data_IF_770344101490
#
_entry.id   IF_770344101490
#
_cell.length_a   1.000
_cell.length_b   1.000
_cell.length_c   1.000
_cell.angle_alpha   90.00
_cell.angle_beta   90.00
_cell.angle_gamma   90.00
#
_symmetry.space_group_name_H-M   'P 1'
#
loop_
_entity.id
_entity.type
_entity.pdbx_description
1 polymer ?
#
# COMPACT_ATOMS: atom_id res chain seq x y z
N UNK A 1 7.67 -17.32 4.21
CA UNK A 1 8.55 -17.79 4.72
C UNK A 1 10.03 -17.55 3.78
N UNK A 2 11.71 -17.65 4.53
CA UNK A 2 12.60 -17.88 4.05
C UNK A 2 12.93 -18.98 3.02
N UNK A 3 13.85 -18.65 1.84
CA UNK A 3 13.80 -19.55 0.81
C UNK A 3 14.40 -20.97 1.29
N UNK A 4 13.67 -22.05 1.35
CA UNK A 4 14.15 -23.52 1.71
C UNK A 4 13.65 -23.22 3.16
N UNK A 5 13.23 -23.04 3.56
CA UNK A 5 12.59 -22.73 4.84
C UNK A 5 11.46 -23.61 4.64
N UNK A 6 9.94 -23.37 5.92
CA UNK A 6 9.02 -24.12 6.12
C UNK A 6 7.74 -23.65 4.87
N UNK A 7 7.19 -24.30 3.98
CA UNK A 7 6.47 -24.16 3.04
C UNK A 7 5.00 -24.30 3.33
N UNK A 8 5.08 -24.79 4.30
CA UNK A 8 3.17 -25.17 4.61
C UNK A 8 2.58 -24.21 4.99
N UNK A 9 2.47 -22.78 5.24
CA UNK A 9 1.42 -21.91 5.49
C UNK A 9 1.46 -21.26 4.01
N UNK A 10 2.33 -20.85 3.05
CA UNK A 10 2.64 -21.13 1.56
C UNK A 10 1.56 -21.88 1.00
N UNK A 11 1.80 -23.05 0.58
CA UNK A 11 0.94 -23.49 0.27
C UNK A 11 -0.58 -23.94 0.84
N UNK A 12 -0.68 -23.60 1.92
CA UNK A 12 -1.97 -23.79 3.18
C UNK A 12 -2.84 -22.12 2.18
N UNK A 13 -2.16 -20.96 1.87
CA UNK A 13 -2.55 -19.83 1.46
C UNK A 13 -2.94 -20.25 -0.02
N UNK A 14 -2.00 -20.66 -0.86
CA UNK A 14 -2.61 -20.89 -2.15
C UNK A 14 -3.58 -21.80 -2.11
N UNK A 15 -3.78 -22.97 -1.60
CA UNK A 15 -4.98 -23.90 -1.55
C UNK A 15 -6.16 -23.12 -1.05
N UNK A 16 -6.76 -22.25 -0.45
CA UNK A 16 -7.18 -21.13 0.23
C UNK A 16 -7.53 -20.36 -1.40
N UNK A 17 -6.98 -19.68 -1.27
CA UNK A 17 -6.91 -18.51 -2.58
C UNK A 17 -7.40 -19.44 -3.59
N UNK A 18 -6.91 -20.49 -4.33
CA UNK A 18 -7.52 -21.09 -5.46
C UNK A 18 -9.15 -21.70 -4.99
N UNK A 19 -9.07 -22.13 -3.80
CA UNK A 19 -10.49 -22.31 -3.56
C UNK A 19 -11.86 -21.21 -3.36
N UNK A 20 -11.07 -20.04 -3.32
CA UNK A 20 -12.20 -18.47 -2.98
C UNK A 20 -12.63 -18.66 -4.16
N UNK A 21 -11.91 -18.76 -5.45
CA UNK A 21 -12.55 -18.46 -7.04
C UNK A 21 -12.33 -16.98 -7.38
N UNK A 22 -11.85 -16.12 -6.50
CA UNK A 22 -11.87 -14.45 -6.43
C UNK A 22 -11.72 -13.91 -7.75
N UNK A 23 -11.11 -14.54 -8.98
CA UNK A 23 -11.21 -14.19 -9.97
C UNK A 23 -10.00 -12.86 -10.30
N UNK A 24 -9.28 -12.44 -9.31
CA UNK A 24 -8.23 -11.80 -8.91
C UNK A 24 -6.76 -12.18 -9.54
N UNK A 25 -5.93 -11.84 -9.99
CA UNK A 25 -4.54 -12.31 -10.20
C UNK A 25 -3.51 -12.11 -8.75
N UNK A 26 -2.83 -13.06 -8.86
CA UNK A 26 -1.77 -13.54 -7.34
C UNK A 26 -0.81 -12.77 -8.09
N UNK A 27 0.23 -11.89 -7.14
CA UNK A 27 1.81 -12.13 -6.90
C UNK A 27 2.01 -13.31 -5.94
N UNK A 28 3.08 -13.93 -6.52
CA UNK A 28 3.77 -14.80 -5.54
C UNK A 28 5.02 -14.53 -5.39
N UNK A 29 5.49 -13.75 -4.07
CA UNK A 29 6.50 -13.24 -3.43
C UNK A 29 7.16 -14.02 -2.63
N UNK A 30 7.33 -15.41 -2.09
CA UNK A 30 7.52 -16.09 -1.37
C UNK A 30 8.70 -17.23 -1.27
N UNK A 31 8.66 -18.54 -0.28
CA UNK A 31 10.27 -19.06 -0.23
C UNK A 31 10.19 -19.80 -1.61
N UNK A 32 11.25 -19.99 -2.42
CA UNK A 32 11.40 -19.94 -4.02
C UNK A 32 11.47 -21.07 -4.23
N UNK A 33 11.94 -21.90 -3.31
CA UNK A 33 11.71 -23.53 -3.21
C UNK A 33 10.48 -24.48 -3.05
N UNK A 34 9.47 -23.33 -2.46
CA UNK A 34 7.84 -24.26 -3.02
C UNK A 34 7.18 -23.35 -3.93
N UNK A 35 8.10 -22.23 -4.91
CA UNK A 35 7.05 -21.49 -5.84
C UNK A 35 6.43 -22.31 -6.76
N UNK A 36 7.15 -23.10 -7.33
CA UNK A 36 6.64 -24.02 -8.62
C UNK A 36 5.39 -24.90 -7.82
N UNK A 37 5.35 -24.77 -6.97
CA UNK A 37 4.36 -26.54 -6.18
C UNK A 37 2.63 -24.84 -5.93
N UNK A 38 3.19 -23.75 -5.20
CA UNK A 38 2.34 -23.05 -5.25
C UNK A 38 1.53 -22.32 -6.22
N UNK A 39 2.39 -22.36 -7.52
CA UNK A 39 1.78 -21.87 -9.03
C UNK A 39 1.15 -22.30 -9.45
N UNK A 40 1.71 -24.68 -8.79
CA UNK A 40 0.30 -25.14 -9.69
C UNK A 40 -0.88 -25.41 -8.97
N UNK A 41 -1.29 -25.22 -7.65
CA UNK A 41 -1.83 -24.72 -6.84
C UNK A 41 -3.10 -24.14 -7.21
N UNK A 42 -2.82 -22.78 -7.49
CA UNK A 42 -3.07 -21.83 -7.78
C UNK A 42 -3.48 -21.74 -9.13
N UNK A 43 -2.93 -22.24 -10.57
CA UNK A 43 -2.77 -22.40 -11.51
C UNK A 43 -4.13 -23.65 -11.94
N UNK A 44 -4.28 -24.69 -10.91
CA UNK A 44 -5.45 -25.73 -10.63
C UNK A 44 -6.56 -24.85 -10.30
N UNK A 45 -6.54 -23.93 -9.84
CA UNK A 45 -7.85 -22.82 -9.10
C UNK A 45 -8.24 -21.78 -10.39
N UNK A 46 -7.26 -21.75 -11.63
CA UNK A 46 -7.75 -20.70 -12.71
C UNK A 46 -7.13 -19.36 -12.06
N UNK A 47 -6.44 -19.28 -11.06
CA UNK A 47 -5.70 -18.15 -10.55
C UNK A 47 -5.05 -17.62 -11.30
N UNK A 48 -4.99 -16.57 -12.02
CA UNK A 48 -3.78 -15.94 -12.59
C UNK A 48 -2.75 -15.48 -11.92
N UNK A 49 -1.36 -16.03 -11.98
CA UNK A 49 -0.33 -15.84 -11.48
C UNK A 49 1.18 -15.50 -11.70
N UNK A 50 1.67 -14.50 -10.64
CA UNK A 50 2.79 -13.46 -11.23
C UNK A 50 3.89 -14.25 -10.06
N UNK A 51 4.96 -15.15 -10.56
CA UNK A 51 6.15 -15.69 -9.51
C UNK A 51 7.16 -14.48 -9.75
N UNK A 52 7.90 -14.48 -8.66
CA UNK A 52 9.01 -13.38 -8.52
C UNK A 52 9.41 -13.65 -7.07
N UNK A 53 10.71 -13.13 -6.75
CA UNK A 53 11.54 -13.63 -6.13
C UNK A 53 10.85 -13.27 -4.37
N UNK A 54 11.68 -14.26 -3.71
CA UNK A 54 11.11 -13.83 -2.40
C UNK A 54 11.58 -12.88 -2.03
N UNK A 55 10.45 -11.49 -0.95
CA UNK A 55 10.52 -10.77 -0.42
C UNK A 55 11.43 -10.66 0.88
N UNK A 56 11.68 -12.24 1.67
CA UNK A 56 12.04 -12.57 2.68
C UNK A 56 12.87 -13.64 2.39
N UNK A 57 14.07 -13.77 1.74
CA UNK A 57 15.07 -14.52 0.89
C UNK A 57 15.78 -15.45 2.26
N UNK A 58 15.62 -14.29 3.01
CA UNK A 58 17.02 -14.91 4.13
C UNK A 58 16.16 -14.39 5.49
N UNK A 59 16.40 -14.64 7.15
CA UNK A 59 16.10 -13.98 8.02
C UNK A 59 17.11 -12.98 8.03
N UNK A 60 16.75 -11.78 8.19
CA UNK A 60 17.29 -10.37 8.20
C UNK A 60 17.47 -9.97 6.81
N UNK A 61 17.09 -10.24 6.03
CA UNK A 61 17.17 -10.04 4.44
C UNK A 61 16.12 -9.60 4.16
N UNK A 62 15.39 -8.39 3.64
CA UNK A 62 14.39 -7.58 3.08
C UNK A 62 14.34 -7.60 1.22
N UNK A 63 13.68 -8.13 0.73
CA UNK A 63 14.40 -7.93 -0.79
C UNK A 63 12.57 -7.90 -1.23
N UNK A 64 12.21 -6.38 -1.47
CA UNK A 64 10.73 -6.36 -1.63
C UNK A 64 10.41 -5.72 -3.23
N UNK A 65 11.75 -5.28 -3.72
CA UNK A 65 11.72 -4.42 -5.01
C UNK A 65 10.88 -5.91 -6.40
N UNK A 66 11.34 -6.61 -6.35
CA UNK A 66 11.60 -7.55 -7.44
C UNK A 66 9.13 -7.72 -7.58
N UNK A 67 8.97 -7.70 -6.23
CA UNK A 67 7.46 -8.22 -5.63
C UNK A 67 7.02 -6.82 -5.66
N UNK A 68 7.28 -5.70 -5.75
CA UNK A 68 6.92 -3.72 -5.57
C UNK A 68 6.52 -3.95 -7.50
N UNK A 69 7.62 -4.34 -8.35
CA UNK A 69 7.58 -4.12 -9.80
C UNK A 69 6.61 -5.21 -10.17
N UNK A 70 6.50 -6.48 -10.02
CA UNK A 70 5.32 -7.39 -9.87
C UNK A 70 3.71 -6.92 -10.20
N UNK A 71 3.72 -5.92 -8.51
CA UNK A 71 2.43 -5.67 -8.43
C UNK A 71 2.17 -4.80 -9.10
N UNK A 72 2.96 -3.60 -9.45
CA UNK A 72 3.19 -3.08 -10.03
C UNK A 72 2.21 -2.78 -12.02
N UNK A 73 3.15 -4.09 -12.45
CA UNK A 73 2.72 -4.71 -13.69
C UNK A 73 1.38 -4.74 -13.74
N UNK A 74 1.17 -5.90 -12.72
CA UNK A 74 -0.52 -6.56 -12.67
C UNK A 74 -2.00 -5.46 -12.28
N UNK A 75 -0.88 -4.60 -11.20
CA UNK A 75 -1.87 -3.54 -11.18
C UNK A 75 -2.64 -2.47 -12.20
N UNK A 76 -1.19 -2.21 -13.48
CA UNK A 76 -1.42 -1.69 -14.92
C UNK A 76 -2.39 -2.46 -15.30
N UNK A 77 -1.69 -3.35 -15.57
CA UNK A 77 -2.90 -4.71 -16.76
C UNK A 77 -4.14 -4.59 -15.92
N UNK A 78 -4.12 -4.84 -15.03
CA UNK A 78 -5.36 -5.60 -14.52
C UNK A 78 -6.03 -4.30 -13.89
N UNK A 79 -6.09 -3.10 -13.48
CA UNK A 79 -6.93 -2.36 -12.75
C UNK A 79 -6.96 -1.09 -13.54
N UNK A 80 -5.83 -0.66 -13.93
CA UNK A 80 -5.92 0.24 -14.89
C UNK A 80 -6.25 0.02 -16.71
N UNK A 81 -6.01 -0.96 -17.03
CA UNK A 81 -6.61 -1.90 -18.63
C UNK A 81 -7.72 -1.84 -18.55
N UNK A 82 -8.28 -2.68 -17.20
CA UNK A 82 -9.73 -3.45 -17.27
C UNK A 82 -10.89 -2.71 -16.85
N UNK A 83 -10.33 -1.00 -16.23
CA UNK A 83 -11.69 -0.01 -16.07
C UNK A 83 -12.05 0.62 -17.21
N UNK A 84 -11.84 0.77 -17.77
CA UNK A 84 -11.98 1.91 -19.68
C UNK A 84 -11.74 3.11 -19.41
N UNK A 85 -10.99 3.13 -18.31
CA UNK A 85 -10.57 4.76 -17.78
C UNK A 85 -9.76 5.81 -19.14
N UNK A 86 -9.91 4.84 -20.07
CA UNK A 86 -9.84 5.83 -21.26
C UNK A 86 -10.15 4.68 -22.58
N UNK A 87 -10.92 4.91 -23.31
CA UNK A 87 -10.98 4.10 -24.83
C UNK A 87 -9.64 3.90 -25.56
N UNK A 88 -8.46 4.30 -25.23
CA UNK A 88 -6.92 4.23 -25.55
C UNK A 88 -6.07 3.45 -25.40
N UNK A 89 -5.28 2.40 -26.04
CA UNK A 89 -4.40 2.19 -25.50
C UNK A 89 -3.23 3.28 -25.28
N UNK A 90 -3.03 4.21 -25.77
CA UNK A 90 -2.23 5.56 -25.19
C UNK A 90 -2.34 5.72 -23.68
N UNK A 91 -3.24 5.66 -23.30
CA UNK A 91 -3.32 6.02 -21.42
C UNK A 91 -2.86 4.56 -21.12
N UNK A 92 -2.60 3.79 -21.04
CA UNK A 92 -2.11 3.01 -20.09
C UNK A 92 -0.54 2.93 -20.53
N UNK A 93 -0.47 3.39 -21.69
CA UNK A 93 1.67 3.58 -22.37
C UNK A 93 2.11 4.62 -21.58
N UNK A 94 1.18 5.62 -20.88
CA UNK A 94 1.45 6.93 -19.81
C UNK A 94 1.48 7.13 -18.66
N UNK A 95 0.42 5.93 -18.08
CA UNK A 95 0.91 5.84 -16.51
C UNK A 95 2.11 4.99 -16.40
N UNK A 96 2.95 5.44 -15.78
CA UNK A 96 4.43 5.33 -15.02
C UNK A 96 4.47 4.63 -13.79
N UNK A 97 3.53 5.04 -12.76
CA UNK A 97 3.97 3.87 -11.49
C UNK A 97 2.26 4.67 -11.03
N UNK A 98 1.85 3.89 -9.55
CA UNK A 98 0.61 4.25 -9.06
C UNK A 98 1.04 5.83 -8.13
N UNK A 99 -0.10 6.00 -8.10
CA UNK A 99 0.45 7.34 -6.82
C UNK A 99 1.19 7.32 -5.59
N UNK A 100 0.76 6.50 -4.95
CA UNK A 100 1.72 6.06 -4.09
C UNK A 100 3.29 6.14 -3.82
N UNK A 101 3.67 5.07 -5.14
CA UNK A 101 4.52 4.50 -5.35
C UNK A 101 5.57 5.51 -5.80
N UNK A 102 4.84 6.62 -6.89
CA UNK A 102 5.65 7.49 -6.96
C UNK A 102 6.07 8.73 -5.87
N UNK A 103 5.06 9.10 -4.79
CA UNK A 103 5.23 9.72 -3.62
C UNK A 103 6.26 8.94 -2.78
N UNK A 104 6.06 7.65 -2.77
CA UNK A 104 7.52 7.12 -1.67
C UNK A 104 8.66 7.41 -2.35
N UNK A 105 9.24 6.95 -3.67
CA UNK A 105 10.20 7.76 -4.66
C UNK A 105 10.46 8.97 -4.03
N UNK A 106 9.80 9.60 -4.47
CA UNK A 106 9.48 11.29 -4.74
C UNK A 106 10.18 11.68 -3.11
N UNK A 107 9.57 11.07 -1.87
CA UNK A 107 10.44 11.80 -0.55
C UNK A 107 11.67 10.92 -0.15
N UNK A 108 11.71 9.48 -1.05
CA UNK A 108 13.12 9.30 -0.49
C UNK A 108 14.19 10.01 -1.13
N UNK A 109 14.21 10.50 -2.55
CA UNK A 109 14.79 11.09 -2.71
C UNK A 109 14.84 12.56 -2.33
N UNK A 110 13.64 13.51 -1.63
CA UNK A 110 13.57 14.20 -0.87
C UNK A 110 14.86 14.24 0.70
N UNK A 111 14.45 13.06 1.81
CA UNK A 111 15.34 12.52 2.27
C UNK A 111 16.94 12.69 1.95
N UNK A 112 16.79 11.87 0.68
CA UNK A 112 18.48 11.69 0.58
C UNK A 112 18.92 13.10 -0.14
N UNK A 113 18.35 14.13 -0.46
CA UNK A 113 18.66 15.86 -0.54
C UNK A 113 19.29 16.67 0.21
N UNK A 114 18.26 16.19 0.95
CA UNK A 114 18.13 17.12 2.39
C UNK A 114 19.09 16.76 3.80
N UNK A 115 19.79 15.17 3.20
CA UNK A 115 20.30 14.61 4.28
C UNK A 115 19.92 14.64 6.06
N UNK A 116 18.14 14.14 5.88
CA UNK A 116 17.47 14.33 6.90
C UNK A 116 16.46 13.32 6.72
N UNK A 117 15.90 12.95 8.19
CA UNK A 117 14.85 12.48 8.47
C UNK A 117 13.27 13.30 7.51
N UNK A 118 12.43 12.88 6.67
CA UNK A 118 11.30 13.26 6.32
C UNK A 118 9.86 12.44 6.78
N UNK A 119 9.42 13.00 6.76
CA UNK A 119 8.01 12.47 7.51
C UNK A 119 6.82 13.05 6.43
N UNK A 120 5.99 12.67 5.32
CA UNK A 120 5.25 13.53 5.13
C UNK A 120 3.70 13.04 4.98
N UNK A 121 2.21 13.65 5.57
CA UNK A 121 1.10 13.20 5.41
C UNK A 121 0.55 13.71 4.28
N UNK A 122 -0.44 12.83 3.68
CA UNK A 122 -1.48 13.30 2.26
C UNK A 122 -2.36 12.76 2.80
N UNK A 123 -3.09 14.12 2.83
CA UNK A 123 -4.42 14.01 3.01
C UNK A 123 -5.34 14.09 1.82
N UNK A 124 -6.09 12.90 1.93
CA UNK A 124 -7.08 13.08 0.81
C UNK A 124 -7.95 13.05 1.01
N UNK A 125 -8.78 13.06 -0.49
CA UNK A 125 -10.83 12.89 -0.39
C UNK A 125 -11.39 12.21 0.92
N UNK A 126 -10.33 10.85 0.62
CA UNK A 126 -11.21 9.28 0.85
C UNK A 126 -9.90 8.88 2.22
N UNK A 127 -8.76 8.71 1.83
CA UNK A 127 -7.67 8.01 2.69
C UNK A 127 -6.66 9.61 3.21
N UNK A 128 -6.44 9.04 4.14
CA UNK A 128 -4.54 9.69 4.56
C UNK A 128 -3.60 8.96 4.33
N UNK A 129 -2.64 9.21 3.80
CA UNK A 129 -1.41 8.56 3.19
C UNK A 129 -0.51 9.54 4.74
N UNK A 130 0.85 8.01 5.32
CA UNK A 130 1.69 9.01 5.86
C UNK A 130 2.28 8.17 5.11
N UNK A 131 3.86 8.64 4.53
CA UNK A 131 5.17 8.79 4.21
C UNK A 131 6.19 8.82 5.19
N UNK A 132 7.22 8.08 5.23
CA UNK A 132 8.59 8.16 6.20
C UNK A 132 9.12 7.53 5.50
N UNK A 133 10.84 8.68 5.53
CA UNK A 133 11.78 8.18 5.52
C UNK A 133 12.73 8.50 6.70
N UNK A 134 12.91 7.06 7.35
CA UNK A 134 13.71 7.75 9.03
C UNK A 134 14.87 6.67 8.90
N UNK A 135 15.71 7.01 9.56
CA UNK A 135 17.12 6.74 9.55
C UNK A 135 16.89 6.41 11.31
N UNK A 136 16.98 4.60 11.42
CA UNK A 136 16.66 4.47 12.97
C UNK A 136 18.02 4.76 13.46
N UNK A 137 17.82 5.04 14.67
CA UNK A 137 18.77 5.44 15.97
C UNK A 137 18.97 4.26 16.92
N UNK A 138 20.32 4.55 17.69
CA UNK A 138 19.94 3.99 18.67
C UNK A 138 19.95 2.38 19.00
N UNK A 139 19.60 1.68 20.14
CA UNK A 139 20.31 0.35 20.30
C UNK A 139 18.83 -0.36 20.19
N UNK A 140 17.87 0.11 19.10
CA UNK A 140 16.19 -0.07 18.35
C UNK A 140 17.18 -0.92 16.80
N UNK A 141 18.00 0.15 16.68
CA UNK A 141 18.23 -0.16 15.36
C UNK A 141 19.00 -1.36 15.41
N UNK A 142 20.17 -1.98 16.08
CA UNK A 142 20.65 -3.33 16.42
C UNK A 142 19.69 -4.17 16.68
N UNK A 143 18.81 -4.23 17.42
CA UNK A 143 17.80 -5.13 18.16
C UNK A 143 16.81 -5.45 16.43
N UNK A 144 16.47 -4.52 16.18
CA UNK A 144 16.01 -4.77 14.89
C UNK A 144 16.82 -5.63 13.60
N UNK A 145 17.89 -5.23 13.34
CA UNK A 145 19.04 -5.59 12.37
C UNK A 145 18.90 -7.53 12.74
N UNK A 146 19.02 -7.92 13.56
CA UNK A 146 19.17 -9.40 14.22
C UNK A 146 17.40 -9.98 14.15
N UNK A 147 16.81 -9.50 13.65
CA UNK A 147 15.36 -9.89 13.54
C UNK A 147 14.69 -9.48 11.80
N UNK A 148 14.60 -8.40 11.68
CA UNK A 148 13.99 -8.05 10.41
C UNK A 148 14.77 -7.30 9.87
N UNK A 149 15.14 -7.17 8.54
CA UNK A 149 15.95 -5.74 8.09
C UNK A 149 15.13 -4.66 8.30
N UNK A 150 15.92 -3.69 8.42
CA UNK A 150 15.17 -2.27 8.74
C UNK A 150 14.30 -1.61 7.18
N UNK A 151 13.14 -1.58 6.93
CA UNK A 151 13.33 -0.86 5.68
C UNK A 151 12.88 0.83 6.55
N UNK A 152 13.70 1.70 5.81
CA UNK A 152 14.26 2.75 5.66
C UNK A 152 13.13 3.84 5.72
N UNK A 153 12.26 3.44 4.94
CA UNK A 153 10.72 4.01 4.12
C UNK A 153 9.89 2.93 3.88
N UNK A 154 9.07 4.01 4.22
CA UNK A 154 7.82 2.65 4.82
C UNK A 154 6.44 3.93 4.41
N UNK A 155 5.19 3.33 4.25
CA UNK A 155 3.92 4.25 3.73
C UNK A 155 3.10 3.77 4.69
N UNK A 156 1.84 4.31 5.35
CA UNK A 156 1.01 3.58 5.76
C UNK A 156 -0.41 4.54 5.43
N UNK A 157 -1.65 3.99 5.43
CA UNK A 157 -2.63 4.35 4.86
C UNK A 157 -3.91 4.14 5.96
N UNK A 158 -4.59 5.53 6.15
CA UNK A 158 -5.80 5.40 7.26
C UNK A 158 -6.48 5.13 5.95
N UNK A 159 -7.26 4.55 5.58
CA UNK A 159 -8.84 3.76 4.43
C UNK A 159 -9.52 4.54 5.31
N UNK A 160 -9.87 5.26 6.36
CA UNK A 160 -11.36 6.03 6.65
C UNK A 160 -11.05 7.39 7.21
N UNK A 161 -9.80 7.94 6.96
CA UNK A 161 -9.55 9.56 7.06
C UNK A 161 -9.39 10.05 5.80
N UNK A 162 -10.40 10.95 5.92
CA UNK A 162 -10.25 11.66 4.51
C UNK A 162 -11.10 12.64 4.22
N UNK A 163 -11.16 14.04 3.87
CA UNK A 163 -11.48 15.70 3.60
C UNK A 163 -12.84 15.42 3.53
N UNK A 164 -13.18 14.53 2.56
CA UNK A 164 -14.35 14.31 1.61
C UNK A 164 -15.56 13.01 1.91
N UNK A 165 -15.24 11.79 1.13
CA UNK A 165 -16.17 10.24 1.61
C UNK A 165 -15.99 10.06 3.10
N UNK A 166 -14.73 10.73 4.02
CA UNK A 166 -14.63 10.07 5.08
C UNK A 166 -14.60 11.51 6.34
N UNK A 167 -15.18 12.49 5.94
CA UNK A 167 -14.87 13.53 6.93
C UNK A 167 -15.69 13.05 7.84
N UNK A 168 -16.36 12.59 8.28
CA UNK A 168 -17.23 12.71 9.66
C UNK A 168 -15.80 11.67 9.98
N UNK A 169 -15.56 10.44 9.90
CA UNK A 169 -14.76 9.74 10.59
C UNK A 169 -13.37 10.54 10.80
N UNK A 170 -13.20 11.48 10.51
CA UNK A 170 -11.77 12.38 10.87
C UNK A 170 -12.68 12.95 12.29
N UNK A 171 -13.88 13.60 12.43
CA UNK A 171 -14.42 14.42 13.23
C UNK A 171 -14.57 13.46 14.42
N UNK A 172 -14.92 12.03 14.39
CA UNK A 172 -15.05 11.03 15.33
C UNK A 172 -13.26 10.88 15.81
N UNK A 173 -12.70 10.83 14.76
CA UNK A 173 -11.30 10.04 15.29
C UNK A 173 -10.58 11.01 16.19
N UNK A 174 -10.99 12.30 15.94
CA UNK A 174 -10.28 13.32 16.36
C UNK A 174 -10.94 13.84 17.88
N UNK A 175 -12.30 12.95 18.35
CA UNK A 175 -13.20 13.14 19.34
C UNK A 175 -12.57 12.13 20.51
N UNK A 176 -12.41 11.02 19.83
CA UNK A 176 -11.86 9.18 20.83
C UNK A 176 -10.39 10.20 21.04
N UNK A 177 -9.81 10.52 20.13
CA UNK A 177 -8.09 11.44 20.92
C UNK A 177 -8.59 12.67 22.21
N UNK A 178 -9.58 13.20 22.09
CA UNK A 178 -9.61 14.37 23.11
C UNK A 178 -9.46 15.57 22.16
N UNK A 179 -9.34 15.71 21.11
CA UNK A 179 -9.14 16.90 20.42
C UNK A 179 -10.20 17.78 20.15
N UNK A 180 -9.87 19.07 20.71
CA UNK A 180 -11.12 20.17 20.23
C UNK A 180 -11.73 20.45 18.67
N UNK A 181 -12.73 20.17 18.31
CA UNK A 181 -13.44 19.85 17.15
C UNK A 181 -14.66 21.11 17.00
N UNK A 182 -14.47 22.19 16.84
CA UNK A 182 -15.62 23.29 16.72
C UNK A 182 -16.72 23.00 16.05
N UNK A 183 -17.85 23.10 16.52
CA UNK A 183 -19.15 23.00 15.53
C UNK A 183 -19.31 23.28 14.21
N UNK A 184 -18.83 24.37 13.76
CA UNK A 184 -18.77 24.68 12.49
C UNK A 184 -18.27 23.71 11.70
N UNK A 185 -16.81 22.97 12.14
CA UNK A 185 -16.12 22.18 11.26
C UNK A 185 -17.05 20.09 11.51
N UNK A 186 -17.88 20.35 12.60
CA UNK A 186 -18.46 19.26 12.35
C UNK A 186 -19.76 18.87 11.64
N UNK A 187 -19.92 19.99 11.41
CA UNK A 187 -21.39 20.53 10.52
C UNK A 187 -20.41 20.19 9.24
N UNK A 188 -19.48 21.41 8.72
CA UNK A 188 -19.30 20.84 7.41
C UNK A 188 -18.77 18.98 7.46
N UNK A 189 -18.32 18.69 7.86
CA UNK A 189 -18.00 17.43 7.94
C UNK A 189 -19.18 16.56 7.70
N UNK A 190 -20.41 16.60 8.29
CA UNK A 190 -21.55 16.01 7.75
C UNK A 190 -21.47 16.51 6.47
N UNK A 191 -22.09 17.53 5.73
CA UNK A 191 -22.59 18.75 4.66
C UNK A 191 -21.70 17.46 3.73
N UNK A 192 -20.27 17.68 3.93
CA UNK A 192 -19.35 17.22 2.83
C UNK A 192 -19.11 15.57 2.47
N UNK A 193 -19.82 15.07 3.88
CA UNK A 193 -19.75 13.85 3.65
C UNK A 193 -20.82 13.24 2.70
N UNK A 194 -22.17 13.82 2.80
CA UNK A 194 -23.06 13.80 2.20
C UNK A 194 -23.01 14.18 0.71
N UNK A 195 -22.13 15.30 0.10
CA UNK A 195 -22.11 16.01 -0.73
C UNK A 195 -20.43 16.03 -1.11
N UNK A 196 -19.60 15.07 -1.43
CA UNK A 196 -18.49 14.90 -1.47
C UNK A 196 -17.48 15.80 -2.68
N UNK A 197 -19.31 16.36 -3.51
CA UNK A 197 -18.09 17.35 -4.18
C UNK A 197 -18.53 18.73 -3.80
N UNK A 198 -18.87 19.04 -2.75
CA UNK A 198 -19.12 20.43 -2.57
C UNK A 198 -17.81 21.28 -2.05
N UNK A 199 -17.73 22.64 -2.32
CA UNK A 199 -16.79 22.97 -2.21
C UNK A 199 -17.29 24.38 -1.07
N UNK A 200 -15.99 24.57 -0.39
CA UNK A 200 -16.35 25.86 0.44
C UNK A 200 -16.99 27.10 0.38
N UNK A 201 -17.74 27.84 0.45
CA UNK A 201 -18.13 29.11 -0.44
C UNK A 201 -17.63 29.99 0.55
N UNK A 202 -16.86 29.87 1.83
CA UNK A 202 -16.38 31.52 3.12
C UNK A 202 -15.32 30.53 3.39
N UNK A 203 -14.23 31.06 3.89
CA UNK A 203 -13.07 30.89 4.66
C UNK A 203 -13.20 29.81 5.78
N UNK A 204 -14.17 30.20 6.03
CA UNK A 204 -14.92 29.41 7.79
C UNK A 204 -15.27 28.35 7.89
N UNK A 205 -15.53 27.72 6.48
CA UNK A 205 -16.07 26.49 5.83
C UNK A 205 -14.84 25.51 5.78
#
# INVERSE_FOLDING_TARGET
>A
GTDGGNATVLLHNARALAGARLGIPVVLAGNARAASRARSVLAAGKVPVTVTDNVLPQIGVIHPEPARAAIREVFLRHVIGGKGLSRGTRFARLVRAATPDAMLTGIEVLAAELAADVLVVDVGGATTDVYSCLEPQGEEAELRKDVVATIWHARTVEADLGMRWNAENVVEAAQREALPVAEPLQQWARQVHEEPGRLPERAEE
#
